data_IF_640908775659
#
_entry.id   IF_640908775659
#
_cell.length_a   1.000
_cell.length_b   1.000
_cell.length_c   1.000
_cell.angle_alpha   90.00
_cell.angle_beta   90.00
_cell.angle_gamma   90.00
#
_symmetry.space_group_name_H-M   'P 1'
#
loop_
_entity.id
_entity.type
_entity.pdbx_description
1 polymer ?
#
# COMPACT_ATOMS: atom_id res chain seq x y z
N UNK A 1 -35.17 14.83 -22.16
CA UNK A 1 -34.72 14.81 -20.59
C UNK A 1 -33.63 14.78 -20.92
N UNK A 2 -32.20 15.58 -20.87
CA UNK A 2 -31.02 15.10 -21.48
C UNK A 2 -30.29 15.24 -19.74
N UNK A 3 -29.77 14.06 -20.35
CA UNK A 3 -28.88 13.49 -18.96
C UNK A 3 -27.97 14.50 -18.16
N UNK A 4 -27.65 14.82 -17.25
CA UNK A 4 -27.06 15.75 -16.43
C UNK A 4 -25.43 15.64 -16.93
N UNK A 5 -25.00 17.04 -17.36
CA UNK A 5 -23.82 17.43 -17.94
C UNK A 5 -22.55 16.24 -16.77
N UNK A 6 -21.84 16.35 -17.35
CA UNK A 6 -20.92 15.80 -16.22
C UNK A 6 -20.18 16.68 -15.21
N UNK A 7 -19.81 16.38 -13.74
CA UNK A 7 -18.90 17.32 -13.13
C UNK A 7 -17.87 17.11 -13.61
N UNK A 8 -17.48 18.43 -14.32
CA UNK A 8 -16.07 19.04 -15.14
C UNK A 8 -15.83 18.32 -16.05
N UNK A 9 -17.15 18.23 -17.01
CA UNK A 9 -16.88 18.59 -18.29
C UNK A 9 -16.59 17.43 -18.91
N UNK A 10 -16.05 16.18 -18.42
CA UNK A 10 -15.34 14.96 -18.61
C UNK A 10 -16.96 13.80 -19.18
N UNK A 11 -16.76 13.51 -20.10
CA UNK A 11 -18.11 12.97 -20.41
C UNK A 11 -17.81 11.01 -20.01
N UNK A 12 -18.79 10.71 -19.09
CA UNK A 12 -18.25 9.01 -18.40
C UNK A 12 -18.12 8.07 -19.71
N UNK A 13 -17.37 7.29 -18.83
CA UNK A 13 -16.72 6.19 -20.02
C UNK A 13 -17.86 5.30 -20.21
N UNK A 14 -18.90 5.03 -19.58
CA UNK A 14 -20.20 4.20 -20.11
C UNK A 14 -21.18 5.23 -21.53
N UNK A 15 -20.42 6.04 -22.04
CA UNK A 15 -21.04 6.72 -22.89
C UNK A 15 -20.55 6.14 -24.59
N UNK A 16 -19.58 5.44 -24.01
CA UNK A 16 -18.88 4.91 -25.84
C UNK A 16 -19.50 3.96 -26.13
N UNK A 17 -19.56 3.59 -27.27
CA UNK A 17 -20.75 2.92 -27.48
C UNK A 17 -20.17 1.09 -28.21
N UNK A 18 -18.61 1.44 -28.63
CA UNK A 18 -18.03 0.55 -28.93
C UNK A 18 -16.22 1.13 -28.54
N UNK A 19 -15.24 0.33 -28.62
CA UNK A 19 -14.11 0.75 -28.34
C UNK A 19 -13.46 1.49 -28.77
N UNK A 20 -13.69 1.97 -30.41
CA UNK A 20 -13.17 2.34 -31.40
C UNK A 20 -13.27 4.13 -30.91
N UNK A 21 -14.88 4.03 -30.50
CA UNK A 21 -15.54 5.45 -29.52
C UNK A 21 -14.38 5.88 -28.64
N UNK A 22 -13.95 4.75 -27.72
CA UNK A 22 -13.29 5.00 -26.75
C UNK A 22 -12.14 5.19 -26.77
N UNK A 23 -11.52 4.64 -28.13
CA UNK A 23 -10.41 5.27 -27.96
C UNK A 23 -10.19 6.29 -28.64
N UNK A 24 -11.12 6.96 -29.62
CA UNK A 24 -10.68 7.76 -30.32
C UNK A 24 -11.49 8.92 -28.87
N UNK A 25 -12.46 8.70 -27.80
CA UNK A 25 -12.01 9.75 -26.91
C UNK A 25 -10.44 9.82 -25.90
N UNK A 26 -10.50 8.75 -25.70
CA UNK A 26 -8.83 8.56 -24.92
C UNK A 26 -7.99 9.90 -25.78
N UNK A 27 -7.91 9.13 -27.01
CA UNK A 27 -7.02 10.14 -28.44
C UNK A 27 -7.16 11.68 -27.78
N UNK A 28 -8.31 11.88 -28.00
CA UNK A 28 -9.38 13.21 -27.46
C UNK A 28 -8.44 13.96 -26.17
N UNK A 29 -8.73 13.07 -25.02
CA UNK A 29 -8.53 13.49 -23.73
C UNK A 29 -7.11 13.48 -23.71
N UNK A 30 -6.09 12.96 -24.55
CA UNK A 30 -4.75 12.95 -24.52
C UNK A 30 -3.72 13.86 -25.09
N UNK A 31 -4.47 14.22 -26.21
CA UNK A 31 -4.59 15.37 -26.98
C UNK A 31 -4.65 16.63 -26.10
N UNK A 32 -5.50 16.79 -25.57
CA UNK A 32 -5.87 18.36 -24.50
C UNK A 32 -5.29 18.07 -23.48
N UNK A 33 -5.11 16.99 -22.68
CA UNK A 33 -4.68 17.03 -21.61
C UNK A 33 -2.64 16.78 -21.10
N UNK A 34 -2.60 16.36 -21.60
CA UNK A 34 -1.45 15.53 -21.55
C UNK A 34 -0.28 15.18 -23.22
N UNK A 35 -0.35 16.28 -23.55
CA UNK A 35 0.18 16.37 -25.04
C UNK A 35 1.20 15.42 -25.32
N UNK A 36 1.66 14.78 -26.35
CA UNK A 36 3.22 13.83 -26.08
C UNK A 36 2.57 12.33 -25.80
N UNK A 37 1.98 11.92 -24.75
CA UNK A 37 1.54 10.69 -24.20
C UNK A 37 0.97 10.06 -25.27
N UNK A 38 0.94 9.12 -25.69
CA UNK A 38 0.06 8.23 -26.30
C UNK A 38 -0.60 7.19 -25.72
N UNK A 39 -1.61 7.18 -25.52
CA UNK A 39 -2.62 6.24 -24.80
C UNK A 39 -3.25 5.31 -25.41
N UNK A 40 -2.87 3.86 -25.64
CA UNK A 40 -3.42 2.71 -26.32
C UNK A 40 -4.90 2.98 -26.03
N UNK A 41 -5.23 1.47 -26.65
CA UNK A 41 -6.50 0.82 -26.51
C UNK A 41 -6.84 -0.19 -27.32
N UNK A 42 -6.40 -1.24 -26.70
CA UNK A 42 -6.46 -2.39 -27.60
C UNK A 42 -7.93 -2.82 -27.71
N UNK A 43 -8.17 -3.16 -29.27
CA UNK A 43 -9.58 -3.83 -29.30
C UNK A 43 -9.40 -5.53 -29.12
N UNK A 44 -8.31 -6.22 -29.02
CA UNK A 44 -8.09 -7.30 -29.30
C UNK A 44 -7.55 -7.92 -27.69
N UNK A 45 -8.08 -8.72 -27.10
CA UNK A 45 -7.61 -9.63 -25.63
C UNK A 45 -7.17 -10.69 -25.72
N UNK A 46 -5.41 -10.21 -25.63
CA UNK A 46 -4.28 -11.37 -25.92
C UNK A 46 -4.40 -12.27 -24.78
N UNK A 47 -4.59 -13.56 -25.09
CA UNK A 47 -4.86 -14.67 -24.24
C UNK A 47 -4.14 -15.76 -24.36
N UNK A 48 -3.37 -16.74 -23.49
CA UNK A 48 -2.65 -17.65 -22.97
C UNK A 48 -2.59 -18.57 -24.49
N UNK A 49 -1.13 -18.75 -25.04
CA UNK A 49 -0.36 -18.19 -24.25
C UNK A 49 0.56 -16.79 -24.67
N UNK A 50 -0.03 -16.45 -25.69
CA UNK A 50 0.20 -15.04 -26.58
C UNK A 50 0.91 -13.67 -25.67
N UNK A 51 -0.42 -13.72 -24.32
CA UNK A 51 -0.57 -12.50 -23.41
C UNK A 51 0.80 -12.50 -22.74
N UNK A 52 1.45 -11.32 -22.76
CA UNK A 52 2.85 -11.09 -21.60
C UNK A 52 2.36 -11.60 -20.03
N UNK A 53 1.66 -11.90 -19.54
CA UNK A 53 0.82 -12.04 -18.36
C UNK A 53 0.91 -13.76 -18.04
N UNK A 54 1.30 -14.56 -19.19
CA UNK A 54 1.51 -16.22 -19.36
C UNK A 54 3.00 -16.15 -19.77
N UNK A 55 3.96 -15.24 -19.80
CA UNK A 55 5.03 -15.17 -19.92
C UNK A 55 6.05 -15.32 -18.72
N UNK A 56 7.21 -16.46 -19.05
CA UNK A 56 7.97 -16.46 -17.84
C UNK A 56 8.78 -15.33 -17.37
N UNK A 57 9.04 -15.26 -16.37
CA UNK A 57 10.18 -13.82 -15.48
C UNK A 57 10.41 -14.59 -13.96
N UNK A 58 11.64 -13.78 -13.84
CA UNK A 58 12.26 -14.50 -12.59
C UNK A 58 12.03 -13.04 -11.61
N UNK A 59 11.61 -13.66 -10.24
CA UNK A 59 11.26 -12.53 -9.05
C UNK A 59 11.74 -12.96 -7.83
N UNK A 60 13.08 -12.17 -7.27
CA UNK A 60 13.66 -12.35 -6.21
C UNK A 60 14.33 -14.02 -6.19
N UNK A 61 14.86 -14.06 -7.55
CA UNK A 61 15.38 -15.22 -7.83
C UNK A 61 14.77 -16.46 -7.83
N UNK A 62 13.34 -16.58 -7.84
CA UNK A 62 12.29 -17.73 -8.47
C UNK A 62 12.08 -17.47 -10.15
N UNK A 63 11.66 -18.85 -10.51
CA UNK A 63 11.27 -18.07 -11.77
C UNK A 63 9.81 -18.81 -11.78
N UNK A 64 9.19 -18.00 -12.53
CA UNK A 64 7.67 -18.14 -12.66
C UNK A 64 6.94 -18.17 -13.74
N UNK A 65 6.11 -18.50 -14.09
CA UNK A 65 5.13 -18.76 -15.74
C UNK A 65 4.30 -17.87 -15.27
N UNK A 66 3.62 -17.13 -14.74
CA UNK A 66 2.76 -16.50 -14.68
C UNK A 66 2.60 -14.82 -13.90
N UNK A 67 2.35 -14.29 -14.38
CA UNK A 67 2.20 -12.48 -13.82
C UNK A 67 1.73 -11.92 -13.51
N UNK A 68 0.33 -13.09 -13.05
CA UNK A 68 -0.63 -12.55 -12.26
C UNK A 68 -0.29 -12.40 -10.99
N UNK A 69 -0.65 -11.29 -10.14
CA UNK A 69 -0.49 -11.42 -8.49
C UNK A 69 -1.43 -10.53 -8.00
N UNK A 70 -2.01 -11.60 -6.91
CA UNK A 70 -2.79 -10.70 -5.56
C UNK A 70 -1.73 -9.89 -4.85
N UNK A 71 -2.92 -8.77 -4.94
CA UNK A 71 -1.74 -7.30 -4.30
C UNK A 71 -2.17 -7.41 -2.59
N UNK A 72 -1.69 -6.82 -1.91
CA UNK A 72 -1.97 -6.68 -0.46
C UNK A 72 -3.63 -6.28 -0.46
N UNK A 73 -4.73 -6.62 0.48
CA UNK A 73 -5.90 -6.38 0.79
C UNK A 73 -6.04 -6.81 2.46
N UNK A 74 -6.07 -5.63 2.88
CA UNK A 74 -6.56 -5.71 4.54
C UNK A 74 -8.06 -6.75 4.94
N UNK A 75 -7.65 -7.65 5.33
CA UNK A 75 -8.70 -8.67 5.71
C UNK A 75 -9.53 -8.20 6.90
N UNK A 76 -8.83 -7.70 7.92
CA UNK A 76 -9.75 -7.70 9.52
C UNK A 76 -10.56 -8.61 9.83
N UNK A 77 -10.29 -9.79 9.77
CA UNK A 77 -10.17 -11.29 10.28
C UNK A 77 -9.39 -12.17 11.04
N UNK A 78 -8.24 -11.45 11.64
CA UNK A 78 -7.11 -12.02 12.42
C UNK A 78 -8.28 -12.17 13.72
N UNK A 79 -7.15 -12.63 14.78
CA UNK A 79 -7.54 -12.93 16.15
C UNK A 79 -7.89 -11.59 16.85
N UNK A 80 -8.86 -10.80 17.43
CA UNK A 80 -8.64 -9.72 18.10
C UNK A 80 -8.38 -10.11 19.65
N UNK A 81 -8.72 -8.61 20.46
CA UNK A 81 -7.97 -9.04 22.11
C UNK A 81 -9.26 -9.74 22.16
N UNK A 82 -10.37 -9.52 21.88
CA UNK A 82 -11.49 -10.38 22.50
C UNK A 82 -12.32 -11.69 22.16
N UNK A 83 -11.31 -11.68 21.11
CA UNK A 83 -11.43 -13.16 20.53
C UNK A 83 -10.92 -14.62 21.92
N UNK A 84 -11.32 -15.81 21.45
CA UNK A 84 -10.44 -17.05 22.33
C UNK A 84 -9.14 -17.30 21.19
N UNK A 85 -8.26 -16.47 21.13
CA UNK A 85 -6.91 -17.12 20.37
C UNK A 85 -6.01 -15.81 20.58
N UNK A 86 -4.96 -16.15 20.32
CA UNK A 86 -4.04 -14.68 20.37
C UNK A 86 -4.04 -13.95 19.07
N UNK A 87 -4.09 -12.57 19.85
CA UNK A 87 -4.56 -11.12 19.44
C UNK A 87 -3.41 -11.19 17.78
N UNK A 88 -3.92 -10.75 16.88
CA UNK A 88 -2.81 -10.23 15.34
C UNK A 88 -2.34 -12.11 14.77
N UNK A 89 -2.55 -12.71 15.50
CA UNK A 89 -2.51 -14.09 14.72
C UNK A 89 -3.83 -14.32 13.45
N UNK A 90 -3.33 -14.83 12.48
CA UNK A 90 -4.28 -15.66 11.41
C UNK A 90 -5.25 -16.98 12.66
N UNK A 91 -6.87 -16.11 11.85
CA UNK A 91 -7.53 -16.70 12.01
C UNK A 91 -8.02 -18.02 11.10
N UNK A 92 -8.89 -18.99 11.70
CA UNK A 92 -9.52 -20.07 10.74
C UNK A 92 -9.60 -19.14 9.16
N UNK A 93 -10.62 -17.97 9.40
CA UNK A 93 -11.32 -17.24 7.91
C UNK A 93 -9.95 -16.60 7.08
N UNK A 94 -8.81 -16.16 8.19
CA UNK A 94 -7.20 -15.62 7.72
C UNK A 94 -6.61 -16.79 6.52
N UNK A 95 -6.34 -18.02 7.47
CA UNK A 95 -5.93 -18.96 6.74
C UNK A 95 -6.95 -19.58 5.60
N UNK A 96 -8.00 -19.77 5.52
CA UNK A 96 -9.25 -19.91 4.15
C UNK A 96 -8.45 -19.24 3.22
N UNK A 97 -8.51 -17.64 3.36
CA UNK A 97 -7.98 -16.80 2.31
C UNK A 97 -7.23 -17.24 1.62
N UNK A 98 -5.95 -17.45 2.33
CA UNK A 98 -4.33 -17.60 2.01
C UNK A 98 -4.01 -18.76 1.48
N UNK A 99 -5.49 -19.89 1.85
CA UNK A 99 -5.60 -21.52 1.31
C UNK A 99 -6.01 -20.74 0.04
N UNK A 100 -6.59 -20.20 -0.44
CA UNK A 100 -7.71 -19.33 -1.62
C UNK A 100 -6.21 -18.89 -2.56
N UNK A 101 -5.43 -17.85 -1.94
CA UNK A 101 -4.22 -17.57 -2.59
C UNK A 101 -3.36 -19.09 -3.49
N UNK A 102 -3.00 -19.75 -2.60
CA UNK A 102 -2.29 -21.17 -3.15
C UNK A 102 -3.07 -22.07 -4.13
N UNK A 103 -4.51 -21.53 -3.80
CA UNK A 103 -5.10 -22.78 -5.13
C UNK A 103 -5.73 -21.85 -5.92
N UNK A 104 -5.25 -20.70 -6.61
CA UNK A 104 -5.47 -19.58 -7.39
C UNK A 104 -4.57 -20.32 -8.41
N UNK A 105 -4.36 -19.43 -9.62
CA UNK A 105 -3.35 -19.42 -10.91
C UNK A 105 -2.57 -18.70 -11.22
N UNK A 106 -2.30 -17.81 -9.58
CA UNK A 106 -1.25 -16.85 -9.59
C UNK A 106 0.04 -17.38 -8.89
N UNK A 107 1.14 -16.69 -9.47
CA UNK A 107 2.18 -16.97 -8.80
C UNK A 107 2.93 -16.00 -8.02
N UNK A 108 2.20 -14.75 -8.27
CA UNK A 108 3.16 -13.49 -7.35
C UNK A 108 1.30 -13.19 -6.22
N UNK A 109 2.46 -13.59 -4.88
CA UNK A 109 1.42 -12.48 -3.95
C UNK A 109 2.07 -11.48 -3.24
N UNK A 110 2.13 -10.25 -3.93
CA UNK A 110 2.62 -9.28 -3.36
C UNK A 110 2.42 -8.39 -2.40
N UNK A 111 2.48 -9.20 -1.30
CA UNK A 111 2.49 -8.74 -0.02
C UNK A 111 1.05 -9.45 1.00
N UNK A 112 0.27 -10.35 -0.26
CA UNK A 112 -0.88 -10.94 0.68
C UNK A 112 -2.13 -10.26 1.33
N UNK A 113 -1.70 -9.72 2.35
CA UNK A 113 -2.30 -9.05 3.58
C UNK A 113 -1.41 -8.32 3.98
N UNK A 114 -1.83 -6.83 4.56
CA UNK A 114 -1.31 -5.63 5.16
C UNK A 114 -0.50 -6.66 6.77
N UNK A 115 0.45 -6.37 7.33
CA UNK A 115 0.63 -6.88 8.54
C UNK A 115 1.00 -5.45 9.01
N UNK A 116 1.26 -5.03 10.60
CA UNK A 116 1.24 -4.02 11.15
C UNK A 116 2.30 -4.37 11.88
N UNK A 117 3.33 -3.51 11.85
CA UNK A 117 4.96 -3.67 12.58
C UNK A 117 4.82 -4.11 14.26
N UNK A 118 3.84 -3.27 14.51
CA UNK A 118 3.33 -2.74 16.09
C UNK A 118 1.74 -3.49 16.10
N UNK A 119 1.21 -3.63 17.63
CA UNK A 119 -0.14 -3.17 17.66
C UNK A 119 -0.71 -2.39 17.44
N UNK A 120 -0.29 -0.70 17.83
CA UNK A 120 -0.56 0.68 18.10
C UNK A 120 -0.55 1.23 16.20
N UNK A 121 -0.24 0.16 15.59
CA UNK A 121 0.41 0.72 14.54
C UNK A 121 -1.50 -0.13 13.25
N UNK A 122 -1.84 -0.84 13.61
CA UNK A 122 -3.46 -1.16 13.43
C UNK A 122 -3.58 -0.33 13.13
N UNK A 123 -4.88 -0.73 11.57
CA UNK A 123 -5.57 0.12 11.31
C UNK A 123 -7.08 -0.33 11.64
N UNK A 124 -7.30 -1.64 12.02
CA UNK A 124 -8.40 -2.21 12.45
C UNK A 124 -8.39 -3.53 13.69
N UNK A 125 -9.28 -3.28 14.79
CA UNK A 125 -8.97 -4.11 15.72
C UNK A 125 -8.83 -5.71 15.39
N UNK A 126 -9.03 -6.25 14.24
CA UNK A 126 -9.08 -7.52 13.90
C UNK A 126 -7.85 -7.64 12.51
N UNK A 127 -6.86 -6.56 12.68
CA UNK A 127 -5.51 -6.98 11.60
C UNK A 127 -4.56 -7.88 12.56
N UNK A 128 -3.73 -8.29 11.35
CA UNK A 128 -2.79 -9.01 11.61
C UNK A 128 -1.76 -8.32 12.32
N UNK A 129 -0.59 -8.51 13.02
CA UNK A 129 0.08 -7.97 13.58
C UNK A 129 1.41 -8.48 14.00
N UNK A 130 2.66 -8.12 14.54
CA UNK A 130 3.39 -8.78 15.16
C UNK A 130 3.63 -9.29 16.44
N UNK A 131 2.87 -9.94 16.77
CA UNK A 131 2.44 -10.44 17.99
C UNK A 131 3.67 -11.09 19.05
N UNK A 132 3.09 -11.43 19.91
CA UNK A 132 4.15 -12.36 21.40
C UNK A 132 4.75 -13.62 20.67
N UNK A 133 3.61 -13.62 19.45
CA UNK A 133 4.05 -15.47 19.00
C UNK A 133 5.15 -15.07 18.13
N UNK A 134 5.69 -13.94 17.55
CA UNK A 134 6.75 -14.25 17.28
C UNK A 134 6.68 -14.42 15.68
N UNK A 135 7.35 -15.47 15.16
CA UNK A 135 7.25 -16.09 13.81
C UNK A 135 6.11 -17.16 12.85
N UNK A 136 5.48 -17.25 14.53
CA UNK A 136 4.01 -18.65 13.94
C UNK A 136 3.21 -17.71 12.96
N UNK A 137 2.50 -16.72 13.22
CA UNK A 137 1.76 -16.31 12.63
C UNK A 137 2.03 -16.13 11.16
N UNK A 138 3.30 -15.56 10.57
CA UNK A 138 3.95 -16.02 9.17
C UNK A 138 3.68 -17.06 8.67
N UNK A 139 4.43 -17.95 9.64
CA UNK A 139 5.01 -19.30 9.19
C UNK A 139 3.37 -19.89 8.70
N UNK A 140 2.40 -20.01 9.79
CA UNK A 140 1.09 -20.41 9.63
C UNK A 140 0.73 -19.96 7.78
N UNK A 141 0.36 -18.67 7.65
CA UNK A 141 0.05 -18.06 6.56
C UNK A 141 0.72 -18.55 5.50
N UNK A 142 2.17 -18.66 5.14
CA UNK A 142 3.16 -19.08 4.30
C UNK A 142 2.50 -20.53 4.05
N UNK A 143 2.52 -21.64 4.67
CA UNK A 143 2.31 -22.77 4.86
C UNK A 143 1.03 -23.20 4.33
N UNK A 144 -0.06 -22.42 4.62
CA UNK A 144 -1.64 -22.51 3.95
C UNK A 144 -1.23 -22.05 2.61
N UNK A 145 -0.65 -21.34 2.16
CA UNK A 145 -0.73 -20.83 0.69
C UNK A 145 0.30 -21.85 -0.03
N UNK A 146 1.13 -22.32 0.45
CA UNK A 146 2.35 -23.40 -0.05
C UNK A 146 1.76 -24.42 -0.38
N UNK A 147 1.14 -24.92 0.84
CA UNK A 147 0.43 -26.42 0.97
C UNK A 147 -0.28 -26.57 -0.35
N UNK A 148 -1.80 -25.50 -0.49
CA UNK A 148 -2.29 -25.46 -1.05
C UNK A 148 -2.09 -25.39 -2.82
N UNK A 149 -1.03 -24.34 -2.77
CA UNK A 149 -0.32 -24.56 -4.66
C UNK A 149 0.06 -25.85 -4.84
N UNK A 150 1.02 -26.51 -3.59
CA UNK A 150 1.48 -27.92 -3.97
C UNK A 150 0.48 -29.21 -4.39
N UNK A 151 -0.99 -28.76 -3.37
CA UNK A 151 -1.88 -29.28 -3.67
C UNK A 151 -2.40 -29.58 -5.14
N UNK A 152 -2.52 -28.47 -5.53
CA UNK A 152 -3.50 -27.97 -6.74
C UNK A 152 -2.97 -28.18 -8.04
N UNK A 153 -1.62 -27.77 -8.20
CA UNK A 153 -0.76 -27.47 -9.33
C UNK A 153 0.69 -28.64 -9.24
N UNK A 154 0.94 -29.18 -8.37
CA UNK A 154 1.81 -30.16 -8.39
C UNK A 154 3.45 -29.24 -8.15
N UNK A 155 3.21 -28.13 -7.87
CA UNK A 155 4.49 -27.46 -8.04
C UNK A 155 4.62 -26.19 -6.56
N UNK A 156 5.77 -25.76 -6.51
CA UNK A 156 6.26 -24.76 -5.41
C UNK A 156 6.33 -23.70 -6.00
N UNK A 157 5.88 -23.07 -7.49
CA UNK A 157 5.99 -21.73 -8.23
C UNK A 157 4.87 -20.55 -8.05
N UNK A 158 5.39 -20.34 -6.67
CA UNK A 158 4.32 -18.58 -5.80
C UNK A 158 5.74 -18.34 -5.03
N UNK A 159 5.83 -17.05 -5.27
CA UNK A 159 6.98 -16.09 -4.66
C UNK A 159 5.53 -15.23 -3.86
N UNK A 160 6.01 -15.52 -2.39
CA UNK A 160 5.27 -14.73 -1.46
C UNK A 160 5.86 -13.98 -0.64
N UNK A 161 5.27 -12.74 -0.54
CA UNK A 161 5.60 -11.82 -0.21
C UNK A 161 5.06 -11.33 1.28
N UNK A 162 5.34 -10.65 2.01
CA UNK A 162 4.45 -9.85 3.45
C UNK A 162 4.48 -8.42 3.11
N UNK A 163 3.06 -7.74 3.38
CA UNK A 163 3.42 -6.62 3.59
C UNK A 163 3.44 -5.75 4.87
N UNK A 164 4.66 -4.73 5.06
CA UNK A 164 4.70 -4.65 6.68
C UNK A 164 4.31 -3.22 6.65
N UNK A 165 3.73 -2.82 7.66
CA UNK A 165 2.62 -1.36 7.50
C UNK A 165 2.66 -0.62 9.00
N UNK A 166 2.57 0.79 8.70
CA UNK A 166 2.06 1.68 9.79
C UNK A 166 0.99 2.42 9.66
N UNK A 167 -0.14 1.96 10.50
CA UNK A 167 -1.30 2.65 9.95
C UNK A 167 -1.51 4.04 9.69
N UNK A 168 -0.89 4.91 10.67
CA UNK A 168 -0.42 6.03 10.81
C UNK A 168 -1.38 7.49 11.70
N UNK A 169 -2.65 7.82 10.49
CA UNK A 169 -3.78 8.70 10.56
C UNK A 169 -5.04 7.88 10.90
N UNK A 170 -4.18 6.52 10.00
CA UNK A 170 -5.42 5.89 9.98
C UNK A 170 -5.54 4.62 11.46
N UNK A 171 -4.90 4.36 12.29
CA UNK A 171 -4.68 4.06 13.33
C UNK A 171 -6.05 3.58 14.27
N UNK A 172 -6.34 2.10 14.14
CA UNK A 172 -7.91 1.78 14.88
C UNK A 172 -7.21 0.46 15.49
N UNK A 173 -6.32 0.16 16.74
CA UNK A 173 -6.17 -1.29 17.10
C UNK A 173 -7.10 -1.65 18.39
N UNK A 174 -7.97 -0.92 18.92
CA UNK A 174 -8.36 -1.36 20.08
C UNK A 174 -9.87 -1.58 19.84
N UNK A 175 -10.77 -2.65 20.26
CA UNK A 175 -11.84 -2.70 20.01
C UNK A 175 -12.49 -1.83 21.17
N UNK A 176 -14.23 -1.23 19.94
CA UNK A 176 -14.96 -0.39 20.87
C UNK A 176 -14.28 0.82 21.35
N UNK A 177 -12.97 1.20 21.01
CA UNK A 177 -12.15 2.72 21.18
C UNK A 177 -12.52 3.64 20.12
N UNK A 178 -12.40 2.98 19.20
CA UNK A 178 -12.50 4.19 18.02
C UNK A 178 -11.08 4.23 17.52
N UNK A 179 -10.99 5.61 15.98
CA UNK A 179 -9.73 5.62 15.83
C UNK A 179 -9.09 6.46 16.90
N UNK A 180 -7.46 5.57 17.13
CA UNK A 180 -6.63 6.46 17.62
C UNK A 180 -5.09 6.79 16.86
N UNK A 181 -5.53 7.95 15.94
CA UNK A 181 -4.44 8.47 14.72
C UNK A 181 -3.24 8.33 15.41
N UNK A 182 -2.00 8.48 14.60
CA UNK A 182 -0.83 8.43 15.28
C UNK A 182 -0.12 9.20 13.72
N UNK A 183 -0.71 10.17 13.33
CA UNK A 183 0.11 10.98 12.08
C UNK A 183 1.20 11.31 12.26
N UNK A 184 1.91 11.21 11.10
CA UNK A 184 3.44 11.42 10.75
C UNK A 184 3.65 13.11 10.34
N UNK A 185 2.79 13.97 10.46
CA UNK A 185 2.43 15.04 9.93
C UNK A 185 1.28 15.82 9.79
N UNK A 186 0.75 16.94 10.86
CA UNK A 186 -1.12 17.74 10.98
C UNK A 186 -1.25 17.74 9.55
N UNK A 187 -2.46 17.00 9.08
CA UNK A 187 -3.31 17.56 8.14
C UNK A 187 -4.17 18.52 8.34
N UNK A 188 -4.59 19.84 7.87
CA UNK A 188 -5.46 20.20 8.56
C UNK A 188 -7.20 20.51 8.39
N UNK A 189 -7.27 19.03 7.35
CA UNK A 189 -8.28 18.46 6.40
C UNK A 189 -8.42 17.10 7.09
N UNK A 190 -7.21 16.53 6.95
CA UNK A 190 -7.81 15.02 6.72
C UNK A 190 -7.95 14.57 8.91
N UNK A 191 -6.81 15.56 9.38
CA UNK A 191 -6.79 15.38 10.78
C UNK A 191 -8.07 15.08 11.40
N UNK A 192 -8.89 17.07 11.74
CA UNK A 192 -10.45 16.46 12.25
C UNK A 192 -10.86 15.19 11.41
N UNK A 193 -10.88 14.92 10.36
CA UNK A 193 -11.82 13.99 9.90
C UNK A 193 -12.09 12.47 10.45
N UNK A 194 -10.57 12.00 10.91
CA UNK A 194 -10.12 10.97 11.54
C UNK A 194 -9.92 11.39 13.12
N UNK A 195 -10.35 12.48 14.03
CA UNK A 195 -9.82 12.93 14.94
C UNK A 195 -8.84 12.94 15.78
N UNK A 196 -7.96 13.30 14.63
CA UNK A 196 -6.77 13.45 15.54
C UNK A 196 -6.26 15.58 15.48
N UNK A 197 -5.42 15.27 16.16
CA UNK A 197 -4.98 16.71 16.35
C UNK A 197 -3.75 17.24 16.43
N UNK A 198 -3.10 18.20 15.84
CA UNK A 198 -1.52 18.54 15.89
C UNK A 198 -0.54 18.26 17.09
N UNK A 199 -1.01 17.64 18.34
CA UNK A 199 -0.57 17.07 19.48
C UNK A 199 0.03 15.67 19.13
N UNK A 200 -0.89 14.96 17.99
CA UNK A 200 -0.42 13.51 18.32
C UNK A 200 0.43 13.34 16.73
N UNK A 201 0.70 14.40 16.46
CA UNK A 201 2.28 14.26 15.86
C UNK A 201 3.03 13.26 16.01
N UNK A 202 3.66 12.15 15.83
CA UNK A 202 4.50 11.15 16.21
C UNK A 202 5.86 11.90 16.39
N UNK A 203 6.45 11.56 17.56
CA UNK A 203 7.84 12.22 17.41
C UNK A 203 8.75 12.04 16.46
N UNK A 204 10.20 11.98 16.22
CA UNK A 204 11.42 11.74 15.60
C UNK A 204 11.40 10.70 16.69
N UNK A 205 11.61 10.52 17.99
CA UNK A 205 12.08 9.32 18.52
C UNK A 205 11.25 8.21 18.65
N UNK A 206 10.01 8.61 18.30
CA UNK A 206 8.87 7.27 18.08
C UNK A 206 9.45 6.70 17.00
N UNK A 207 9.86 7.26 15.75
CA UNK A 207 9.74 7.17 14.18
C UNK A 207 11.69 6.35 14.23
N UNK A 208 12.29 6.53 15.35
CA UNK A 208 13.49 6.12 15.66
C UNK A 208 13.30 4.62 15.64
N UNK A 209 12.33 4.64 17.31
CA UNK A 209 12.38 3.21 17.25
C UNK A 209 11.46 2.09 16.61
N UNK A 210 10.47 3.34 15.99
CA UNK A 210 9.51 2.24 14.74
C UNK A 210 10.44 1.47 13.60
N UNK A 211 11.46 2.00 13.24
CA UNK A 211 12.99 1.31 12.31
C UNK A 211 13.20 0.06 12.83
N UNK A 212 13.53 0.04 14.20
CA UNK A 212 13.46 -1.25 15.04
C UNK A 212 12.45 -2.55 14.42
N UNK A 213 11.24 -1.61 14.90
CA UNK A 213 9.67 -3.07 14.63
C UNK A 213 9.71 -3.35 12.98
N UNK A 214 9.96 -2.47 11.88
CA UNK A 214 9.87 -3.16 10.17
C UNK A 214 11.24 -3.55 10.43
N UNK A 215 12.20 -3.41 10.95
CA UNK A 215 14.11 -4.53 11.07
C UNK A 215 13.00 -6.00 11.30
N UNK A 216 12.45 -5.99 12.75
CA UNK A 216 12.20 -7.13 13.66
C UNK A 216 11.07 -8.04 13.02
N UNK A 217 10.17 -6.95 11.87
CA UNK A 217 9.00 -7.43 11.43
C UNK A 217 9.58 -8.23 9.96
N UNK A 218 10.80 -7.95 9.30
CA UNK A 218 11.03 -8.32 8.20
C UNK A 218 12.00 -9.81 8.66
N UNK A 219 12.76 -9.56 9.93
CA UNK A 219 13.55 -10.71 10.31
C UNK A 219 12.46 -11.79 10.89
N UNK A 220 11.53 -11.58 11.20
CA UNK A 220 10.42 -12.76 11.45
C UNK A 220 9.94 -13.16 10.14
N UNK A 221 9.55 -12.66 9.47
CA UNK A 221 8.86 -13.16 7.90
C UNK A 221 10.05 -13.68 7.08
N UNK A 222 11.24 -13.33 7.04
CA UNK A 222 12.58 -14.31 6.56
C UNK A 222 12.64 -15.66 7.31
N UNK A 223 12.55 -15.19 8.48
CA UNK A 223 12.53 -17.02 9.31
C UNK A 223 11.23 -18.08 9.13
N UNK A 224 10.43 -17.12 8.62
CA UNK A 224 9.30 -18.25 8.05
C UNK A 224 9.52 -18.27 7.26
N UNK A 225 10.08 -17.70 6.36
CA UNK A 225 10.47 -18.21 4.49
C UNK A 225 10.04 -17.26 3.55
N UNK A 226 9.57 -16.50 3.95
CA UNK A 226 8.62 -15.76 3.08
C UNK A 226 9.99 -14.92 1.79
N UNK A 227 9.45 -14.90 0.63
CA UNK A 227 10.81 -14.61 -0.53
C UNK A 227 10.83 -13.08 -0.28
N UNK A 228 10.24 -12.36 0.16
CA UNK A 228 10.44 -10.73 0.10
C UNK A 228 9.48 -10.03 1.50
N UNK A 229 9.67 -8.92 1.41
CA UNK A 229 8.57 -8.20 1.98
C UNK A 229 8.47 -6.79 1.42
N UNK A 230 7.07 -6.41 1.58
CA UNK A 230 6.59 -5.07 0.95
C UNK A 230 6.72 -4.03 1.97
N UNK A 231 7.66 -3.30 1.71
CA UNK A 231 7.36 -1.88 2.56
C UNK A 231 6.27 -0.84 1.89
N UNK A 232 5.71 -0.60 3.10
CA UNK A 232 3.87 -0.01 2.60
C UNK A 232 4.35 1.27 2.68
N UNK A 233 4.60 2.07 1.18
CA UNK A 233 5.00 3.57 1.22
C UNK A 233 3.44 4.48 0.25
N UNK A 234 2.35 3.68 0.56
CA UNK A 234 1.15 4.05 -0.16
C UNK A 234 0.20 4.71 0.61
N UNK A 235 -0.72 5.29 0.01
CA UNK A 235 -2.53 4.97 -0.06
C UNK A 235 -2.72 6.43 1.43
N UNK A 236 -1.51 7.18 1.89
CA UNK A 236 -1.44 8.26 2.98
C UNK A 236 -1.43 7.11 4.22
N UNK A 237 -0.59 6.08 4.05
CA UNK A 237 -0.10 5.44 5.73
C UNK A 237 0.64 6.00 5.95
N UNK A 238 0.86 6.10 7.02
CA UNK A 238 2.25 6.65 7.97
C UNK A 238 3.10 6.98 6.91
N UNK A 239 4.08 5.94 6.48
CA UNK A 239 5.66 5.99 5.95
C UNK A 239 5.18 7.34 4.36
N UNK A 240 3.58 6.91 3.84
CA UNK A 240 3.67 7.63 2.88
C UNK A 240 3.19 9.51 3.46
N UNK A 241 2.93 9.46 4.16
CA UNK A 241 2.83 10.55 5.04
C UNK A 241 3.82 11.53 5.45
N UNK A 242 5.21 10.86 5.59
CA UNK A 242 6.42 11.51 5.54
C UNK A 242 6.89 11.76 4.66
N UNK A 243 6.49 11.49 3.06
CA UNK A 243 6.74 12.02 1.86
C UNK A 243 6.26 13.33 1.85
N UNK A 244 4.63 13.85 2.24
CA UNK A 244 4.33 15.25 2.48
C UNK A 244 4.84 15.67 3.66
N UNK A 245 5.72 15.30 4.40
CA UNK A 245 6.14 15.91 5.20
C UNK A 245 6.87 17.63 5.13
N UNK A 246 6.47 18.52 4.40
CA UNK A 246 7.08 19.27 4.09
C UNK A 246 7.46 20.72 5.16
N UNK A 247 6.47 20.69 6.26
CA UNK A 247 6.17 21.53 7.39
C UNK A 247 6.71 20.54 8.82
N UNK A 248 7.45 19.53 8.51
CA UNK A 248 7.30 19.08 9.85
C UNK A 248 9.21 19.04 10.22
N UNK A 249 8.81 19.29 11.29
CA UNK A 249 10.31 19.75 11.71
C UNK A 249 11.08 18.38 12.26
N UNK A 250 12.36 18.48 12.51
CA UNK A 250 13.58 17.29 12.49
C UNK A 250 13.55 16.77 11.26
N UNK A 251 14.69 15.56 11.60
CA UNK A 251 15.41 14.54 10.59
C UNK A 251 14.42 13.99 9.83
N UNK A 252 12.99 14.08 9.87
CA UNK A 252 12.48 13.45 9.02
C UNK A 252 11.20 14.18 8.30
N UNK A 253 11.34 15.89 7.99
CA UNK A 253 10.84 16.20 7.72
C UNK A 253 11.44 17.61 6.92
N UNK A 254 10.61 18.56 6.25
CA UNK A 254 11.55 19.78 5.35
C UNK A 254 12.08 18.74 4.08
N UNK A 255 13.32 18.83 3.69
CA UNK A 255 14.28 18.21 2.50
C UNK A 255 13.33 17.26 2.23
N UNK A 256 13.57 16.61 1.00
CA UNK A 256 13.54 15.64 0.64
C UNK A 256 14.34 14.58 0.83
N UNK A 257 15.44 14.39 0.82
CA UNK A 257 16.33 14.06 1.90
C UNK A 257 16.20 13.81 3.48
N UNK A 258 15.07 14.31 3.74
CA UNK A 258 14.63 13.90 5.54
C UNK A 258 13.37 13.14 4.44
N UNK A 259 12.56 13.69 4.25
CA UNK A 259 10.72 12.91 3.86
C UNK A 259 11.69 11.55 3.65
N UNK A 260 12.15 11.41 3.05
CA UNK A 260 12.80 10.16 2.11
C UNK A 260 13.78 9.25 3.53
N UNK A 261 14.19 9.65 4.23
CA UNK A 261 15.11 9.28 5.03
C UNK A 261 14.53 8.18 5.62
N UNK A 262 13.50 8.19 6.73
CA UNK A 262 13.08 6.60 7.34
C UNK A 262 12.86 5.24 6.14
N UNK A 263 12.13 5.62 5.26
CA UNK A 263 12.15 4.39 4.20
C UNK A 263 13.77 4.26 3.99
N UNK A 264 14.54 4.67 3.66
CA UNK A 264 16.04 4.31 3.13
C UNK A 264 16.76 3.89 4.21
N UNK A 265 16.31 4.25 5.65
CA UNK A 265 16.66 3.40 6.53
C UNK A 265 16.54 2.43 6.71
N UNK A 266 15.31 2.16 6.87
CA UNK A 266 14.53 0.80 7.14
C UNK A 266 14.93 -0.31 5.75
N UNK A 267 15.32 0.18 4.32
CA UNK A 267 15.59 -0.51 3.28
C UNK A 267 16.96 -0.87 3.72
N UNK A 268 17.54 -0.08 4.24
CA UNK A 268 19.40 -0.44 4.63
C UNK A 268 19.30 -1.57 5.50
N UNK A 269 18.37 -1.15 6.30
CA UNK A 269 18.65 -2.03 7.83
C UNK A 269 17.73 -3.64 7.46
N UNK A 270 16.51 -3.82 6.77
CA UNK A 270 16.39 -4.98 6.30
C UNK A 270 17.45 -5.48 5.45
N UNK A 271 18.09 -5.15 4.38
CA UNK A 271 19.01 -5.45 3.73
C UNK A 271 20.21 -6.25 4.54
N UNK A 272 20.66 -5.31 5.60
CA UNK A 272 22.10 -5.70 6.25
C UNK A 272 21.56 -6.67 7.06
N UNK A 273 20.49 -6.85 7.66
CA UNK A 273 20.19 -7.80 8.96
C UNK A 273 19.48 -8.70 8.14
N UNK A 274 19.28 -9.27 7.04
CA UNK A 274 18.07 -10.27 6.64
C UNK A 274 18.87 -10.67 4.98
N UNK A 275 20.38 -10.94 4.68
CA UNK A 275 20.96 -11.16 3.65
C UNK A 275 19.80 -12.06 3.00
N UNK A 276 19.38 -11.99 1.71
CA UNK A 276 18.87 -12.90 0.63
C UNK A 276 17.32 -12.78 0.52
N UNK A 277 16.65 -11.87 1.94
CA UNK A 277 15.51 -11.52 1.33
C UNK A 277 15.29 -10.49 0.50
N UNK A 278 14.38 -10.63 -0.34
CA UNK A 278 13.74 -9.63 -1.31
C UNK A 278 12.97 -8.57 -0.60
N UNK A 279 13.13 -7.16 -1.18
CA UNK A 279 12.41 -5.87 -0.57
C UNK A 279 11.69 -5.28 -2.06
N UNK A 280 10.22 -5.54 -2.10
CA UNK A 280 9.72 -4.17 -2.62
C UNK A 280 9.02 -3.00 -1.56
N UNK A 281 8.57 -2.33 -2.56
CA UNK A 281 8.45 -0.87 -2.03
C UNK A 281 6.91 -0.44 -2.31
N UNK A 282 5.94 -0.45 -2.02
CA UNK A 282 4.87 0.20 -2.81
C UNK A 282 4.57 1.48 -2.21
N UNK A 283 4.44 2.10 -3.34
CA UNK A 283 4.30 3.69 -3.44
C UNK A 283 3.27 3.93 -4.45
N UNK A 284 2.74 4.91 -3.55
CA UNK A 284 1.17 5.91 -4.31
C UNK A 284 2.47 6.70 -4.85
N UNK A 285 2.60 6.70 -6.22
CA UNK A 285 3.42 7.79 -7.32
C UNK A 285 2.58 9.06 -7.48
N UNK A 286 1.32 9.74 -6.96
CA UNK A 286 0.87 10.05 -6.17
C UNK A 286 -0.76 9.84 -5.46
N UNK A 287 -1.11 10.92 -4.70
CA UNK A 287 -2.48 10.64 -3.99
C UNK A 287 -3.07 11.94 -4.30
N UNK A 288 -4.89 11.49 -4.16
CA UNK A 288 -5.36 12.75 -4.62
C UNK A 288 -5.69 14.14 -2.86
N UNK A 289 -5.58 15.38 -3.08
CA UNK A 289 -5.98 16.15 -2.38
C UNK A 289 -7.39 15.46 -1.77
N UNK A 290 -7.62 15.91 -0.41
CA UNK A 290 -9.05 15.34 0.07
C UNK A 290 -10.16 16.05 -0.65
N UNK A 291 -10.63 15.72 -1.35
CA UNK A 291 -12.31 15.82 -2.03
C UNK A 291 -13.17 16.29 -0.42
N UNK A 292 -12.99 17.82 -1.09
CA UNK A 292 -14.19 18.51 0.18
C UNK A 292 -15.78 18.09 0.17
N UNK A 293 -16.52 18.16 1.01
CA UNK A 293 -18.03 18.05 0.85
C UNK A 293 -18.55 19.06 0.90
N UNK A 294 -19.58 19.66 -0.08
CA UNK A 294 -20.27 20.76 -0.18
C UNK A 294 -20.24 21.33 1.23
N UNK A 295 -19.91 22.68 1.28
CA UNK A 295 -20.03 23.89 2.05
C UNK A 295 -18.97 23.86 3.06
N UNK A 296 -18.11 22.31 2.88
CA UNK A 296 -16.87 22.22 4.10
C UNK A 296 -15.46 23.42 3.16
N UNK A 297 -15.21 24.13 3.92
CA UNK A 297 -14.17 25.23 3.42
C UNK A 297 -13.31 24.66 4.55
N UNK A 298 -11.66 24.68 3.56
CA UNK A 298 -10.04 24.61 4.45
C UNK A 298 -9.76 26.48 5.06
N UNK A 299 -9.47 26.37 6.13
CA UNK A 299 -8.60 27.48 6.21
C UNK A 299 -7.96 28.36 5.33
N UNK A 300 -8.10 29.70 5.22
CA UNK A 300 -7.59 30.35 4.38
C UNK A 300 -5.99 30.19 4.09
N UNK A 301 -5.43 30.14 3.40
CA UNK A 301 -4.16 29.33 2.59
C UNK A 301 -3.96 28.28 2.59
N UNK A 302 -4.42 26.97 2.87
CA UNK A 302 -4.55 25.97 2.91
C UNK A 302 -4.06 25.67 1.41
N UNK A 303 -2.56 24.47 1.64
CA UNK A 303 -1.26 24.50 0.99
C UNK A 303 -1.60 22.96 0.01
N UNK A 304 -2.62 22.39 -0.88
CA UNK A 304 -2.16 20.47 -0.87
C UNK A 304 -1.18 20.16 -0.77
N UNK A 305 -0.54 21.12 -1.79
CA UNK A 305 1.36 20.33 -1.96
C UNK A 305 1.64 20.76 -0.53
N UNK A 306 1.96 21.31 0.70
CA UNK A 306 2.40 21.01 1.55
C UNK A 306 2.28 19.69 2.43
N UNK A 307 1.52 19.03 2.25
CA UNK A 307 0.56 17.76 3.10
C UNK A 307 0.81 16.75 1.79
N UNK A 308 1.23 16.89 0.71
CA UNK A 308 1.18 15.43 -0.43
C UNK A 308 2.19 14.89 -1.03
N UNK A 309 2.37 13.90 -1.49
CA UNK A 309 3.35 14.15 -2.44
C UNK A 309 3.11 13.73 -3.75
N UNK A 310 4.05 14.20 -4.65
CA UNK A 310 3.58 14.39 -6.59
C UNK A 310 2.69 15.17 -6.50
N UNK A 311 2.47 16.64 -5.87
CA UNK A 311 1.90 17.64 -6.18
C UNK A 311 2.79 18.75 -6.25
N UNK A 312 2.92 19.70 -7.33
CA UNK A 312 3.43 20.82 -7.09
C UNK A 312 3.13 21.41 -6.67
N UNK A 313 4.00 22.82 -6.11
CA UNK A 313 3.41 24.09 -5.39
C UNK A 313 2.11 25.02 -6.66
N UNK A 314 1.99 24.63 -7.52
CA UNK A 314 1.38 24.93 -8.64
C UNK A 314 -0.26 24.29 -8.56
N UNK A 315 0.11 23.13 -7.57
CA UNK A 315 -1.19 22.23 -7.81
C UNK A 315 -0.92 21.49 -9.14
N UNK A 316 -0.14 21.56 -9.83
CA UNK A 316 -0.02 20.68 -11.35
C UNK A 316 0.27 18.92 -10.72
N UNK A 317 -0.49 18.13 -11.42
CA UNK A 317 0.16 16.68 -11.10
C UNK A 317 1.50 16.45 -11.52
N UNK A 318 2.00 15.81 -10.42
CA UNK A 318 3.38 15.38 -10.50
C UNK A 318 4.78 16.31 -10.17
N UNK A 319 5.27 16.55 -9.36
CA UNK A 319 6.67 17.05 -8.75
C UNK A 319 7.52 16.26 -9.20
N UNK A 320 9.00 17.39 -9.33
CA UNK A 320 9.99 17.01 -9.97
C UNK A 320 10.67 15.83 -8.89
N UNK A 321 9.96 15.63 -7.63
CA UNK A 321 10.01 14.76 -6.56
C UNK A 321 10.26 13.62 -6.70
N UNK A 322 8.87 13.16 -7.62
CA UNK A 322 8.55 11.77 -8.31
C UNK A 322 9.50 11.45 -9.06
N UNK A 323 10.34 12.07 -10.28
CA UNK A 323 11.17 11.51 -10.93
C UNK A 323 12.56 11.61 -10.11
N UNK A 324 12.41 11.84 -8.98
CA UNK A 324 14.08 11.82 -8.11
C UNK A 324 13.80 11.07 -7.21
N UNK A 325 12.59 10.10 -6.95
CA UNK A 325 12.53 8.72 -6.30
C UNK A 325 12.33 8.00 -7.32
N UNK A 326 11.85 7.74 -8.60
CA UNK A 326 12.07 6.60 -9.17
C UNK A 326 13.67 6.21 -9.87
#
# INVERSE_FOLDING_TARGET
MEKPRSRDGIDPVGRSKSSADFAARLRALAAEHVPGVAIGCDDEILTAPASPLWQRVRVFGREINVRLAAHPTEGWDAFGEADDGIEGMPSPWTLNRWTGFGLSGMQLLLGGEAYAVVRAAKANPHQLFYSDAGKAGPEQLRAAALRSRLAAFRDDKLVIGLQLTHSGLYCCPDFGRGMQPMPAVWHPVLGPRFGATPEMVVSDAYLDDLLGHFVRAAKLAHEAGFDFVDVKHCHGYLLHQLLGAHTRDGHYGGSFENRTRFLREVVRAIRSECPGLGIMVRLSVFDHAPILRSGETVTDGYRPDHYMFGVAEDGAWASNEVHEFL
#
